data_IF_751222875714
#
_entry.id   IF_751222875714
#
_cell.length_a   1.000
_cell.length_b   1.000
_cell.length_c   1.000
_cell.angle_alpha   90.00
_cell.angle_beta   90.00
_cell.angle_gamma   90.00
#
_symmetry.space_group_name_H-M   'P 1'
#
loop_
_entity.id
_entity.type
_entity.pdbx_description
1 polymer ?
#
# COMPACT_ATOMS: atom_id res chain seq x y z
N UNK A 1 -3.00 -54.60 109.18
CA UNK A 1 -2.80 -54.83 107.63
C UNK A 1 -3.92 -54.07 106.80
N UNK A 2 -5.32 -54.26 107.42
CA UNK A 2 -6.54 -54.23 106.62
C UNK A 2 -7.19 -52.82 106.59
N UNK A 3 -6.79 -52.41 107.79
CA UNK A 3 -6.84 -50.65 107.08
C UNK A 3 -5.71 -49.72 106.30
N UNK A 4 -4.73 -50.35 106.10
CA UNK A 4 -3.81 -49.85 104.86
C UNK A 4 -4.09 -50.41 104.10
N UNK A 5 -4.62 -51.45 103.53
CA UNK A 5 -4.92 -51.87 102.30
C UNK A 5 -6.45 -50.57 102.01
N UNK A 6 -7.30 -50.95 102.42
CA UNK A 6 -8.58 -50.10 102.14
C UNK A 6 -8.06 -49.03 101.87
N UNK A 7 -7.13 -48.11 102.80
CA UNK A 7 -6.83 -46.70 102.93
C UNK A 7 -5.74 -46.32 101.04
N UNK A 8 -4.82 -47.37 100.38
CA UNK A 8 -4.39 -47.99 99.35
C UNK A 8 -5.65 -48.09 98.30
N UNK A 9 -6.29 -48.47 98.13
CA UNK A 9 -7.07 -48.91 97.29
C UNK A 9 -8.10 -47.69 97.14
N UNK A 10 -8.76 -47.09 98.15
CA UNK A 10 -9.25 -46.18 97.94
C UNK A 10 -8.02 -44.57 97.31
N UNK A 11 -7.40 -44.46 97.48
CA UNK A 11 -6.20 -43.63 97.14
C UNK A 11 -6.29 -44.01 95.68
N UNK A 12 -5.97 -45.40 95.42
CA UNK A 12 -5.63 -45.69 93.73
C UNK A 12 -6.78 -45.43 92.72
N UNK A 13 -8.33 -46.04 93.59
CA UNK A 13 -8.78 -45.52 92.74
C UNK A 13 -9.65 -44.11 92.46
N UNK A 14 -9.79 -43.11 93.93
CA UNK A 14 -10.12 -41.99 93.09
C UNK A 14 -8.96 -40.86 92.72
N UNK A 15 -7.37 -41.83 92.49
CA UNK A 15 -6.73 -41.02 91.56
C UNK A 15 -7.15 -41.60 89.82
N UNK A 16 -7.51 -42.78 89.80
CA UNK A 16 -7.73 -43.23 88.72
C UNK A 16 -8.93 -42.81 87.57
N UNK A 17 -10.15 -42.27 88.91
CA UNK A 17 -11.01 -41.44 88.93
C UNK A 17 -10.79 -40.89 87.86
N UNK A 18 -9.74 -39.54 88.56
CA UNK A 18 -9.19 -38.37 88.43
C UNK A 18 -8.77 -38.28 86.63
N UNK A 19 -7.92 -39.10 86.72
CA UNK A 19 -7.17 -39.58 85.67
C UNK A 19 -8.21 -39.94 84.19
N UNK A 20 -9.28 -40.81 84.57
CA UNK A 20 -10.35 -41.16 83.78
C UNK A 20 -11.13 -39.66 83.33
N UNK A 21 -11.46 -38.74 84.29
CA UNK A 21 -12.19 -37.49 83.89
C UNK A 21 -11.18 -36.72 83.64
N UNK A 22 -9.96 -36.32 83.41
CA UNK A 22 -8.89 -35.62 83.18
C UNK A 22 -8.90 -36.26 81.55
N UNK A 23 -8.70 -37.42 81.05
CA UNK A 23 -8.49 -37.56 80.08
C UNK A 23 -10.10 -37.66 78.68
N UNK A 24 -11.13 -37.75 79.93
CA UNK A 24 -12.29 -37.09 78.93
C UNK A 24 -12.31 -35.76 78.92
N UNK A 25 -11.85 -34.93 79.99
CA UNK A 25 -12.19 -33.66 79.40
C UNK A 25 -11.00 -33.03 78.21
N UNK A 26 -9.83 -33.90 78.18
CA UNK A 26 -9.03 -33.99 76.79
C UNK A 26 -9.59 -34.58 75.81
N UNK A 27 -10.08 -35.64 75.85
CA UNK A 27 -10.75 -36.09 74.52
C UNK A 27 -11.93 -35.33 73.98
N UNK A 28 -12.92 -34.53 74.80
CA UNK A 28 -13.56 -33.18 74.51
C UNK A 28 -13.03 -32.28 73.99
N UNK A 29 -12.12 -32.32 74.02
CA UNK A 29 -11.29 -30.82 73.43
C UNK A 29 -11.08 -29.95 74.64
N UNK A 30 -11.10 -29.93 75.62
CA UNK A 30 -11.14 -29.28 76.84
C UNK A 30 -9.32 -29.28 77.33
N UNK A 31 -8.25 -28.91 76.53
CA UNK A 31 -6.93 -28.61 76.82
C UNK A 31 -7.02 -27.77 77.72
N UNK A 32 -7.06 -26.92 78.21
CA UNK A 32 -7.56 -26.05 79.46
C UNK A 32 -7.64 -26.93 81.01
N UNK A 33 -7.94 -27.98 80.84
CA UNK A 33 -8.01 -28.73 81.89
C UNK A 33 -7.05 -28.71 83.07
N UNK A 34 -6.74 -28.05 84.65
CA UNK A 34 -5.65 -28.64 85.27
C UNK A 34 -5.31 -30.17 85.70
N UNK A 35 -4.42 -29.77 85.49
CA UNK A 35 -3.68 -31.38 86.02
C UNK A 35 -4.25 -31.88 87.30
N UNK A 36 -4.79 -33.19 87.70
CA UNK A 36 -4.90 -33.25 89.30
C UNK A 36 -3.90 -33.44 89.88
N UNK A 37 -3.86 -33.37 91.21
CA UNK A 37 -3.04 -33.46 91.88
C UNK A 37 -2.46 -35.03 92.24
N UNK A 38 -1.32 -35.15 92.18
CA UNK A 38 -0.47 -37.02 92.19
C UNK A 38 0.37 -36.97 93.06
N UNK A 39 0.78 -38.41 93.11
CA UNK A 39 1.87 -38.78 94.61
C UNK A 39 2.92 -39.09 93.41
N UNK A 40 4.33 -39.97 93.94
CA UNK A 40 5.22 -40.28 93.14
C UNK A 40 5.14 -41.56 92.59
N UNK A 41 3.88 -42.25 92.45
CA UNK A 41 3.44 -43.63 92.15
C UNK A 41 3.44 -43.84 90.50
N UNK A 42 3.42 -45.40 90.59
CA UNK A 42 3.05 -45.22 88.89
C UNK A 42 1.78 -44.54 88.33
N UNK A 43 0.64 -44.07 89.19
CA UNK A 43 -0.22 -43.63 88.56
C UNK A 43 -0.23 -42.02 88.59
N UNK A 44 1.05 -41.17 89.24
CA UNK A 44 1.35 -39.83 89.10
C UNK A 44 2.02 -40.44 87.34
N UNK A 45 2.85 -40.95 87.59
CA UNK A 45 4.06 -41.39 86.28
C UNK A 45 2.61 -41.03 85.17
N UNK A 46 1.64 -41.97 85.18
CA UNK A 46 0.77 -41.95 84.17
C UNK A 46 0.31 -40.59 83.67
N UNK A 47 -0.76 -39.73 85.08
CA UNK A 47 -0.78 -38.62 84.77
C UNK A 47 -0.05 -37.64 84.28
N UNK A 48 1.18 -37.30 84.46
CA UNK A 48 1.80 -36.60 83.84
C UNK A 48 1.68 -37.09 82.23
N UNK A 49 2.32 -38.04 81.53
CA UNK A 49 2.24 -38.73 80.51
C UNK A 49 1.10 -38.15 79.70
N UNK A 50 -0.24 -38.36 80.65
CA UNK A 50 -1.29 -37.53 79.82
C UNK A 50 -1.19 -36.36 79.67
N UNK A 51 -1.14 -35.59 80.79
CA UNK A 51 -0.63 -33.91 80.89
C UNK A 51 0.19 -33.50 79.59
N UNK A 52 1.03 -34.32 79.16
CA UNK A 52 2.25 -34.50 78.14
C UNK A 52 1.35 -34.54 76.93
N UNK A 53 0.76 -35.50 76.86
CA UNK A 53 -0.06 -35.71 75.44
C UNK A 53 -0.97 -34.15 75.29
N UNK A 54 -1.94 -33.47 76.20
CA UNK A 54 -2.29 -32.85 76.23
C UNK A 54 -1.89 -31.73 75.75
N UNK A 55 -0.70 -31.01 76.58
CA UNK A 55 0.31 -29.82 75.93
C UNK A 55 0.58 -30.29 74.52
N UNK A 56 1.27 -31.38 73.84
CA UNK A 56 1.04 -31.44 72.92
C UNK A 56 -0.41 -31.42 71.83
N UNK A 57 -1.41 -31.38 72.79
CA UNK A 57 -2.42 -31.47 71.69
C UNK A 57 -2.51 -30.34 71.42
N UNK A 58 -2.65 -28.94 72.59
CA UNK A 58 -2.52 -27.78 72.79
C UNK A 58 -1.61 -26.96 71.48
N UNK A 59 -0.18 -27.20 71.61
CA UNK A 59 0.88 -26.75 71.06
C UNK A 59 0.15 -26.98 69.18
N UNK A 60 0.17 -28.16 68.61
CA UNK A 60 -0.47 -28.95 67.58
C UNK A 60 -1.46 -27.98 67.31
N UNK A 61 -2.97 -28.33 68.11
CA UNK A 61 -3.87 -27.34 67.40
C UNK A 61 -3.39 -25.81 67.27
N UNK A 62 -2.80 -24.90 68.00
CA UNK A 62 -2.37 -23.60 68.16
C UNK A 62 -1.63 -23.33 66.78
N UNK A 63 -0.92 -24.34 66.12
CA UNK A 63 0.17 -24.36 65.00
C UNK A 63 -0.99 -24.49 63.91
N UNK A 64 -2.27 -25.39 64.10
CA UNK A 64 -2.97 -25.62 63.18
C UNK A 64 -3.69 -24.39 62.94
N UNK A 65 -4.43 -23.67 64.48
CA UNK A 65 -4.91 -21.99 64.34
C UNK A 65 -4.15 -21.17 63.25
N UNK A 66 -2.63 -21.35 63.71
CA UNK A 66 -2.06 -19.99 62.78
C UNK A 66 -1.96 -20.59 61.81
N UNK A 67 -1.70 -21.40 61.13
CA UNK A 67 -1.60 -22.03 59.54
C UNK A 67 -2.75 -21.55 59.39
N UNK A 68 -4.05 -21.64 59.69
CA UNK A 68 -5.29 -21.44 58.95
C UNK A 68 -5.25 -20.04 58.92
N UNK A 69 -4.90 -19.11 60.13
CA UNK A 69 -4.85 -18.01 59.80
C UNK A 69 -4.35 -16.96 58.93
N UNK A 70 -3.13 -17.75 58.17
CA UNK A 70 -2.56 -17.57 57.18
C UNK A 70 -3.21 -17.38 55.47
N UNK A 71 -3.83 -18.86 55.91
CA UNK A 71 -4.41 -19.42 54.50
C UNK A 71 -6.01 -18.46 54.08
N UNK A 72 -6.44 -17.91 55.09
CA UNK A 72 -8.08 -17.32 54.99
C UNK A 72 -7.41 -16.07 54.01
N UNK A 73 -5.93 -14.48 53.98
CA UNK A 73 -5.73 -14.35 53.75
C UNK A 73 -5.54 -14.81 51.77
N UNK A 74 -4.37 -15.53 52.04
CA UNK A 74 -4.35 -15.87 50.45
C UNK A 74 -5.15 -15.77 49.41
N UNK A 75 -6.12 -17.20 50.18
CA UNK A 75 -7.56 -17.55 49.32
C UNK A 75 -8.29 -15.52 48.66
N UNK A 76 -8.72 -14.73 49.72
CA UNK A 76 -8.91 -13.85 49.27
C UNK A 76 -8.02 -12.96 48.18
N UNK A 77 -6.91 -12.98 48.29
CA UNK A 77 -5.97 -12.66 47.17
C UNK A 77 -6.18 -13.18 46.25
N UNK A 78 -6.58 -14.59 46.00
CA UNK A 78 -6.01 -15.05 44.98
C UNK A 78 -7.76 -15.19 44.77
N UNK A 79 -8.82 -14.83 45.00
CA UNK A 79 -10.08 -14.28 44.22
C UNK A 79 -10.20 -13.40 43.75
N UNK A 80 -9.35 -11.92 44.85
CA UNK A 80 -9.29 -10.82 43.81
C UNK A 80 -8.15 -10.93 42.37
N UNK A 81 -7.42 -11.23 42.26
CA UNK A 81 -6.59 -11.39 41.12
C UNK A 81 -6.94 -12.49 40.45
N UNK A 82 -8.11 -13.39 40.64
CA UNK A 82 -8.99 -13.94 39.51
C UNK A 82 -10.10 -13.14 38.88
N UNK A 83 -10.39 -11.97 39.70
CA UNK A 83 -11.39 -11.30 38.92
C UNK A 83 -10.66 -10.09 38.02
N UNK A 84 -9.36 -9.67 38.29
CA UNK A 84 -8.78 -8.85 37.77
C UNK A 84 -7.77 -9.64 36.58
N UNK A 85 -7.70 -11.02 36.95
CA UNK A 85 -7.30 -11.58 35.60
C UNK A 85 -8.48 -11.67 34.44
N UNK A 86 -10.09 -12.02 34.85
CA UNK A 86 -11.33 -12.19 34.34
C UNK A 86 -11.18 -10.71 33.50
N UNK A 87 -11.15 -9.54 34.48
CA UNK A 87 -11.35 -8.69 33.69
C UNK A 87 -10.18 -8.15 32.37
N UNK A 88 -8.98 -8.56 32.72
CA UNK A 88 -7.89 -8.30 31.66
C UNK A 88 -8.00 -9.46 30.26
N UNK A 89 -8.61 -10.44 30.82
CA UNK A 89 -9.17 -11.60 29.70
C UNK A 89 -10.10 -10.83 28.48
N UNK A 90 -11.18 -9.95 29.08
CA UNK A 90 -12.22 -9.65 28.37
C UNK A 90 -11.48 -7.96 27.75
N UNK A 91 -10.64 -7.59 28.23
CA UNK A 91 -9.53 -6.37 27.68
C UNK A 91 -9.24 -7.05 26.30
N UNK A 92 -8.60 -8.24 26.72
CA UNK A 92 -7.85 -8.77 25.44
C UNK A 92 -8.61 -9.64 24.54
N UNK A 93 -9.34 -9.70 24.70
CA UNK A 93 -10.31 -10.21 23.81
C UNK A 93 -10.89 -9.19 23.03
N UNK A 94 -11.67 -8.62 23.94
CA UNK A 94 -11.94 -6.48 22.89
C UNK A 94 -10.76 -6.55 21.79
N UNK A 95 -9.66 -6.36 22.16
CA UNK A 95 -8.28 -6.09 21.54
C UNK A 95 -7.76 -6.76 20.37
N UNK A 96 -8.17 -8.16 20.84
CA UNK A 96 -8.41 -9.19 19.41
C UNK A 96 -9.43 -8.82 18.42
N UNK A 97 -10.70 -8.42 18.84
CA UNK A 97 -11.48 -8.45 18.23
C UNK A 97 -11.37 -7.35 17.15
N UNK A 98 -11.13 -6.15 18.05
CA UNK A 98 -10.76 -4.86 16.98
C UNK A 98 -9.57 -5.57 16.16
N UNK A 99 -8.48 -6.15 16.76
CA UNK A 99 -7.19 -6.26 15.83
C UNK A 99 -8.33 -7.12 14.42
N UNK A 100 -8.87 -8.21 14.33
CA UNK A 100 -9.70 -8.90 13.71
C UNK A 100 -10.44 -7.98 12.68
N UNK A 101 -10.94 -7.04 13.11
CA UNK A 101 -11.67 -6.20 12.00
C UNK A 101 -10.43 -5.18 11.40
N UNK A 102 -9.51 -4.43 12.30
CA UNK A 102 -8.81 -4.11 11.56
C UNK A 102 -8.22 -4.55 10.15
N UNK A 103 -7.71 -5.96 10.81
CA UNK A 103 -7.31 -6.78 9.49
C UNK A 103 -8.28 -7.02 8.35
N UNK A 104 -9.25 -6.74 8.87
CA UNK A 104 -10.13 -7.10 7.24
C UNK A 104 -10.28 -5.96 6.44
N UNK A 105 -10.79 -4.98 7.49
CA UNK A 105 -10.63 -3.47 6.38
C UNK A 105 -8.91 -3.62 5.89
N UNK A 106 -8.39 -3.74 6.36
CA UNK A 106 -6.93 -3.71 5.64
C UNK A 106 -6.92 -5.01 3.99
N UNK A 107 -7.27 -6.09 4.70
CA UNK A 107 -7.62 -6.85 3.28
C UNK A 107 -8.61 -6.38 2.20
N UNK A 108 -9.25 -5.90 2.67
CA UNK A 108 -10.40 -4.89 1.72
C UNK A 108 -9.87 -3.99 0.84
N UNK A 109 -8.77 -3.11 1.84
CA UNK A 109 -8.17 -2.30 1.05
C UNK A 109 -7.00 -2.63 0.02
N UNK A 110 -6.09 -3.74 0.79
CA UNK A 110 -5.63 -4.14 -0.10
C UNK A 110 -6.24 -4.97 -1.57
N UNK A 111 -7.10 -5.50 -1.54
CA UNK A 111 -7.79 -6.02 -2.62
C UNK A 111 -8.44 -4.77 -3.39
N UNK A 112 -8.90 -3.82 -3.31
CA UNK A 112 -9.36 -2.71 -3.74
C UNK A 112 -7.88 -1.68 -4.38
N UNK A 113 -6.91 -1.90 -4.03
CA UNK A 113 -5.75 -1.41 -4.10
C UNK A 113 -4.81 -2.12 -5.88
N UNK A 114 -5.54 -3.52 -5.83
CA UNK A 114 -4.58 -4.57 -6.59
C UNK A 114 -5.77 -4.27 -7.62
N UNK A 115 -7.16 -4.42 -7.46
CA UNK A 115 -7.93 -4.10 -8.49
C UNK A 115 -7.87 -2.86 -9.32
N UNK A 116 -7.75 -1.67 -8.52
CA UNK A 116 -7.11 -0.03 -8.95
C UNK A 116 -5.73 -0.22 -10.20
N UNK A 117 -4.74 -1.02 -9.51
CA UNK A 117 -3.45 -1.41 -10.08
C UNK A 117 -3.74 -2.17 -11.35
N UNK A 118 -4.44 -2.97 -11.71
CA UNK A 118 -4.76 -3.53 -12.60
C UNK A 118 -5.87 -2.73 -13.88
N UNK A 119 -6.97 -2.20 -13.34
CA UNK A 119 -7.48 -1.08 -14.13
C UNK A 119 -6.64 -0.33 -14.66
N UNK A 120 -5.56 1.19 -13.91
CA UNK A 120 -4.32 1.27 -14.28
C UNK A 120 -3.42 0.92 -15.24
N UNK A 121 -3.30 -0.88 -15.44
CA UNK A 121 -2.41 -1.33 -16.38
C UNK A 121 -2.97 -1.54 -17.60
N UNK A 122 -4.30 -1.99 -17.64
CA UNK A 122 -5.12 -1.80 -18.94
C UNK A 122 -5.88 -1.07 -19.45
N UNK A 123 -5.85 0.24 -18.15
CA UNK A 123 -5.84 1.70 -19.06
C UNK A 123 -4.38 2.22 -19.72
N UNK A 124 -3.43 2.20 -19.40
CA UNK A 124 -2.05 1.97 -19.63
C UNK A 124 -1.78 1.68 -20.92
N UNK A 125 -2.30 0.22 -21.07
CA UNK A 125 -2.30 -0.45 -22.48
C UNK A 125 -3.09 -0.02 -23.60
N UNK A 126 -4.33 0.55 -23.36
CA UNK A 126 -5.06 0.88 -24.17
C UNK A 126 -4.26 1.93 -24.74
N UNK A 127 -4.11 3.36 -23.84
CA UNK A 127 -3.67 4.38 -24.53
C UNK A 127 -1.95 4.22 -25.06
N UNK A 128 -1.54 2.90 -24.68
CA UNK A 128 -0.30 2.52 -25.76
C UNK A 128 -0.98 2.45 -27.15
N UNK A 129 -2.06 1.31 -27.19
CA UNK A 129 -2.69 1.63 -28.47
C UNK A 129 -3.24 2.44 -29.27
N UNK A 130 -3.49 3.61 -28.68
CA UNK A 130 -3.89 4.97 -29.47
C UNK A 130 -2.71 5.46 -29.76
N UNK A 131 -1.54 5.24 -29.29
CA UNK A 131 -0.18 6.17 -29.25
C UNK A 131 -0.30 5.53 -30.37
N UNK A 132 -0.28 4.08 -31.12
CA UNK A 132 0.21 3.62 -31.87
C UNK A 132 -0.49 3.97 -33.25
N UNK A 133 -1.46 4.26 -32.87
CA UNK A 133 -2.51 4.46 -34.10
C UNK A 133 -2.20 5.91 -34.58
N UNK A 134 -1.91 6.83 -33.44
CA UNK A 134 -1.48 8.02 -33.74
C UNK A 134 0.10 8.28 -34.63
N UNK A 135 0.66 7.43 -34.22
CA UNK A 135 2.11 7.67 -34.75
C UNK A 135 1.70 6.67 -36.54
N UNK A 136 0.87 6.25 -36.85
CA UNK A 136 0.63 5.38 -37.91
C UNK A 136 0.09 6.64 -38.93
N UNK A 137 -1.21 7.32 -38.47
CA UNK A 137 -1.50 8.47 -39.26
C UNK A 137 -0.60 9.49 -39.21
N UNK A 138 0.69 10.32 -38.33
CA UNK A 138 1.65 10.50 -38.24
C UNK A 138 2.56 10.19 -39.58
N UNK A 139 3.00 8.90 -39.96
CA UNK A 139 3.60 8.30 -40.91
C UNK A 139 2.64 8.50 -41.96
N UNK A 140 2.07 8.47 -42.46
CA UNK A 140 0.74 8.77 -43.40
C UNK A 140 0.55 9.95 -43.96
N UNK A 141 0.85 11.05 -42.72
CA UNK A 141 0.93 12.22 -43.18
C UNK A 141 2.38 12.89 -43.80
N UNK A 142 2.94 12.47 -43.14
CA UNK A 142 4.81 12.76 -43.60
C UNK A 142 4.83 11.93 -45.26
N UNK A 143 4.51 11.01 -45.08
CA UNK A 143 4.41 10.38 -46.40
C UNK A 143 3.58 11.20 -47.32
N UNK A 144 2.68 11.86 -47.09
CA UNK A 144 1.49 12.74 -47.76
C UNK A 144 2.93 14.38 -48.13
N UNK A 145 2.91 14.78 -47.35
CA UNK A 145 3.76 15.71 -47.30
C UNK A 145 5.53 15.35 -48.40
N UNK A 146 5.91 14.69 -48.34
CA UNK A 146 6.29 13.93 -49.26
C UNK A 146 6.29 14.42 -50.46
N UNK A 147 4.48 13.83 -50.76
CA UNK A 147 4.28 13.43 -52.20
C UNK A 147 4.24 15.21 -52.73
N UNK A 148 3.44 15.78 -51.88
CA UNK A 148 3.45 17.32 -52.20
C UNK A 148 4.41 18.12 -52.10
N UNK A 149 5.81 17.81 -51.33
CA UNK A 149 7.26 18.22 -52.41
C UNK A 149 7.08 17.86 -53.05
N UNK A 150 7.87 16.85 -53.86
CA UNK A 150 7.69 16.20 -55.15
C UNK A 150 6.62 16.80 -55.99
N UNK A 151 5.43 16.92 -56.13
CA UNK A 151 4.69 17.85 -57.27
C UNK A 151 4.92 19.34 -57.28
N UNK A 152 4.94 20.04 -55.92
CA UNK A 152 5.50 21.26 -56.35
C UNK A 152 6.86 21.40 -56.74
N UNK A 153 7.61 20.44 -56.85
CA UNK A 153 9.25 20.43 -57.51
C UNK A 153 8.65 20.48 -59.54
N UNK A 154 7.91 19.17 -59.39
CA UNK A 154 7.24 19.16 -60.89
C UNK A 154 7.01 20.38 -61.08
N UNK A 155 6.09 21.06 -60.20
CA UNK A 155 5.11 22.42 -61.25
C UNK A 155 6.33 23.27 -61.51
N UNK A 156 7.19 23.80 -60.31
CA UNK A 156 8.52 24.53 -60.56
C UNK A 156 9.16 24.62 -62.06
N UNK A 157 9.33 23.23 -62.31
CA UNK A 157 10.08 22.74 -63.85
C UNK A 157 8.84 23.20 -64.95
N UNK A 158 7.68 22.89 -64.37
CA UNK A 158 6.66 23.33 -65.59
C UNK A 158 6.05 25.03 -66.06
N UNK A 159 6.60 25.56 -64.50
CA UNK A 159 6.56 27.28 -64.69
C UNK A 159 8.04 27.47 -64.77
N UNK A 160 8.62 27.35 -65.03
CA UNK A 160 10.30 27.42 -65.40
C UNK A 160 10.15 27.50 -66.86
N UNK A 161 9.53 26.62 -67.70
CA UNK A 161 9.33 26.95 -68.80
C UNK A 161 8.52 27.48 -69.66
N UNK A 162 7.23 27.74 -69.13
CA UNK A 162 6.32 28.72 -69.30
C UNK A 162 7.00 30.12 -69.37
N UNK A 163 7.97 30.20 -68.31
CA UNK A 163 9.13 31.94 -68.41
C UNK A 163 9.62 31.89 -69.52
N UNK A 164 10.34 30.48 -69.57
CA UNK A 164 11.30 30.39 -71.13
C UNK A 164 10.60 30.92 -72.37
N UNK A 165 9.41 30.14 -72.40
CA UNK A 165 8.29 30.41 -73.47
C UNK A 165 8.03 32.21 -73.84
N UNK A 166 7.44 32.59 -72.50
CA UNK A 166 7.36 34.30 -72.72
C UNK A 166 8.41 34.86 -72.70
N UNK A 167 9.48 34.62 -72.50
CA UNK A 167 10.92 35.37 -73.09
C UNK A 167 11.09 34.93 -73.88
N UNK A 168 11.39 34.19 -74.80
CA UNK A 168 11.68 33.49 -76.40
C UNK A 168 10.37 34.22 -77.15
N UNK A 169 8.80 34.72 -76.89
CA UNK A 169 7.62 34.51 -77.15
C UNK A 169 8.18 36.61 -76.97
N UNK A 170 8.42 37.07 -76.23
CA UNK A 170 8.89 38.52 -76.07
C UNK A 170 10.27 38.86 -77.02
N UNK A 171 11.19 37.98 -77.12
CA UNK A 171 12.50 38.31 -78.32
C UNK A 171 11.37 38.52 -79.81
N UNK A 172 11.11 37.27 -80.05
CA UNK A 172 10.20 37.06 -81.06
C UNK A 172 9.42 38.17 -81.46
N UNK A 173 8.79 38.41 -81.13
CA UNK A 173 7.79 39.83 -80.52
C UNK A 173 9.02 40.86 -81.31
N UNK A 174 9.67 41.12 -80.07
CA UNK A 174 10.78 42.54 -80.37
C UNK A 174 11.22 42.58 -81.74
N UNK A 175 11.74 41.43 -82.29
CA UNK A 175 12.02 41.20 -83.93
C UNK A 175 11.24 41.65 -84.62
N UNK A 176 10.17 41.17 -84.52
CA UNK A 176 8.77 41.58 -85.29
C UNK A 176 8.39 42.95 -85.36
N UNK A 177 8.21 43.31 -83.95
CA UNK A 177 8.45 45.14 -84.19
C UNK A 177 9.25 45.88 -85.09
N UNK A 178 10.38 45.38 -84.90
CA UNK A 178 11.93 45.90 -85.65
C UNK A 178 11.84 45.81 -86.90
N UNK A 179 11.22 44.74 -87.84
CA UNK A 179 11.15 44.55 -89.37
C UNK A 179 9.83 45.15 -89.47
N UNK A 180 8.66 45.33 -89.00
CA UNK A 180 7.47 46.19 -89.05
C UNK A 180 7.75 47.46 -88.93
N UNK A 181 8.92 48.44 -88.79
CA UNK A 181 9.33 49.69 -88.33
C UNK A 181 10.28 49.89 -89.61
N UNK A 182 10.88 48.65 -90.09
CA UNK A 182 11.64 48.80 -91.29
C UNK A 182 11.13 48.62 -92.33
N UNK A 183 9.90 48.08 -92.93
CA UNK A 183 8.76 48.08 -93.34
C UNK A 183 8.33 49.82 -94.24
N UNK A 184 8.11 50.11 -92.77
CA UNK A 184 7.62 51.48 -92.98
C UNK A 184 5.82 51.70 -92.89
N UNK A 185 5.21 51.92 -93.89
CA UNK A 185 4.02 52.84 -93.84
C UNK A 185 2.75 51.00 -94.10
N UNK A 186 3.79 50.35 -94.97
CA UNK A 186 2.96 48.93 -94.65
C UNK A 186 3.12 48.02 -93.73
N UNK A 187 4.15 48.53 -92.71
CA UNK A 187 4.43 47.40 -91.25
C UNK A 187 3.69 47.83 -90.09
N UNK A 188 2.70 49.03 -90.52
CA UNK A 188 2.09 49.45 -89.27
C UNK A 188 1.43 48.65 -88.64
N UNK A 189 0.28 47.88 -89.30
CA UNK A 189 -0.59 46.67 -88.47
C UNK A 189 -0.07 45.68 -87.84
N UNK A 190 1.25 45.16 -88.45
CA UNK A 190 2.26 44.04 -88.40
C UNK A 190 3.08 45.10 -86.80
N UNK A 191 2.60 46.38 -86.85
CA UNK A 191 3.82 46.65 -85.47
C UNK A 191 2.73 46.67 -84.20
N UNK A 192 1.56 47.30 -84.09
CA UNK A 192 0.86 46.62 -83.64
C UNK A 192 0.35 45.75 -83.02
N UNK A 193 0.64 44.67 -83.66
CA UNK A 193 0.07 43.20 -83.51
C UNK A 193 1.38 42.95 -82.54
N UNK A 194 2.72 43.04 -83.00
CA UNK A 194 3.38 42.73 -82.55
C UNK A 194 3.91 43.49 -80.92
N UNK A 195 3.77 44.84 -81.26
CA UNK A 195 3.77 45.39 -79.40
C UNK A 195 2.70 44.78 -78.52
N UNK A 196 1.24 44.19 -78.95
CA UNK A 196 0.35 43.40 -78.33
C UNK A 196 1.20 42.29 -77.92
N UNK A 197 1.33 41.24 -78.54
CA UNK A 197 1.90 39.90 -78.72
C UNK A 197 3.38 40.33 -77.41
N UNK A 198 4.16 41.44 -77.56
CA UNK A 198 5.03 41.70 -76.48
C UNK A 198 5.17 42.03 -75.06
N UNK A 199 3.39 42.60 -74.73
CA UNK A 199 2.96 42.83 -73.57
C UNK A 199 2.53 41.91 -72.74
N UNK A 200 1.52 41.19 -73.94
CA UNK A 200 1.12 39.50 -73.75
C UNK A 200 2.25 38.69 -72.61
N UNK A 201 3.51 38.59 -73.71
CA UNK A 201 4.34 37.76 -73.02
C UNK A 201 5.05 38.23 -71.99
N UNK A 202 5.26 39.51 -71.54
CA UNK A 202 5.72 39.97 -70.75
C UNK A 202 4.38 39.97 -69.24
N UNK A 203 3.39 40.11 -69.62
CA UNK A 203 2.36 39.70 -68.68
C UNK A 203 2.32 38.13 -68.02
N UNK A 204 2.35 37.20 -69.27
CA UNK A 204 2.96 35.81 -68.93
C UNK A 204 3.75 35.58 -67.93
N UNK A 205 4.92 36.47 -68.19
CA UNK A 205 6.36 35.99 -67.87
C UNK A 205 6.26 36.53 -65.98
N UNK A 206 5.43 37.78 -66.01
CA UNK A 206 5.16 37.85 -64.42
C UNK A 206 3.85 37.17 -63.71
N UNK A 207 3.71 36.91 -64.39
CA UNK A 207 2.10 35.59 -63.47
C UNK A 207 3.12 34.20 -63.72
N UNK A 208 4.10 33.83 -64.29
CA UNK A 208 4.68 32.63 -63.96
C UNK A 208 5.73 32.89 -62.85
N UNK A 209 6.17 33.52 -62.63
CA UNK A 209 6.61 34.52 -61.77
C UNK A 209 6.42 34.46 -59.97
N UNK A 210 4.67 35.06 -60.60
CA UNK A 210 3.69 35.03 -59.02
C UNK A 210 4.04 33.40 -58.84
N UNK A 211 3.22 32.71 -59.42
CA UNK A 211 2.87 31.27 -59.30
C UNK A 211 4.41 30.84 -59.15
N UNK A 212 5.84 31.09 -60.06
CA UNK A 212 6.92 30.38 -58.98
C UNK A 212 6.63 30.57 -57.57
N UNK A 213 6.38 31.96 -56.79
CA UNK A 213 6.87 32.38 -55.03
C UNK A 213 5.90 31.60 -54.61
N UNK A 214 4.46 31.24 -55.22
CA UNK A 214 3.29 30.43 -54.32
C UNK A 214 3.94 28.89 -54.30
N UNK A 215 4.49 28.46 -54.95
CA UNK A 215 5.20 26.94 -55.03
C UNK A 215 5.71 26.70 -54.22
N UNK A 216 6.85 27.77 -54.14
CA UNK A 216 8.56 27.91 -52.86
C UNK A 216 7.29 27.85 -51.85
N UNK A 217 6.85 29.17 -51.33
CA UNK A 217 5.86 28.98 -50.31
C UNK A 217 5.45 27.71 -49.72
N UNK A 218 4.72 27.19 -50.34
CA UNK A 218 3.79 25.49 -50.46
C UNK A 218 5.02 24.67 -49.85
N UNK A 219 6.00 24.25 -50.89
CA UNK A 219 7.09 23.39 -50.55
C UNK A 219 7.85 23.67 -48.90
N UNK A 220 7.96 25.32 -48.59
CA UNK A 220 8.50 25.57 -47.67
C UNK A 220 7.78 25.60 -46.19
N UNK A 221 6.20 25.38 -46.61
CA UNK A 221 5.23 25.22 -45.63
C UNK A 221 5.41 23.34 -45.24
N UNK A 222 5.35 22.75 -46.88
CA UNK A 222 5.31 21.30 -46.47
C UNK A 222 7.03 20.45 -45.82
N UNK A 223 8.00 21.18 -45.66
CA UNK A 223 9.29 20.71 -45.70
C UNK A 223 9.28 21.58 -44.16
N UNK A 224 8.48 22.60 -42.93
CA UNK A 224 8.55 22.58 -41.55
C UNK A 224 7.43 22.03 -41.43
N UNK A 225 6.73 21.30 -41.74
CA UNK A 225 5.46 20.44 -41.54
C UNK A 225 6.23 19.26 -40.79
N UNK A 226 7.10 18.60 -42.05
CA UNK A 226 8.28 17.30 -41.54
C UNK A 226 9.23 17.52 -40.80
N UNK A 227 9.80 18.61 -40.04
CA UNK A 227 10.46 19.07 -39.30
C UNK A 227 10.48 19.08 -37.77
N UNK A 228 8.56 19.31 -37.88
CA UNK A 228 8.46 18.69 -36.03
C UNK A 228 8.80 17.13 -35.86
N UNK A 229 9.52 17.12 -34.55
CA UNK A 229 10.04 15.66 -34.10
C UNK A 229 8.96 15.02 -33.70
N UNK A 230 8.70 14.37 -34.51
CA UNK A 230 7.88 12.74 -34.29
C UNK A 230 8.93 11.84 -33.34
N UNK A 231 9.24 12.27 -32.49
CA UNK A 231 10.29 11.54 -31.35
C UNK A 231 9.65 10.60 -31.14
N UNK A 232 9.92 9.07 -31.41
CA UNK A 232 9.17 7.97 -30.88
C UNK A 232 9.14 8.05 -29.65
N UNK A 233 8.43 8.14 -28.63
CA UNK A 233 8.45 8.25 -27.24
C UNK A 233 9.42 6.52 -26.98
N UNK A 234 10.46 6.43 -26.64
CA UNK A 234 10.64 5.25 -26.47
C UNK A 234 9.87 4.00 -25.17
N UNK A 235 9.71 3.20 -25.46
CA UNK A 235 8.51 2.19 -25.06
C UNK A 235 8.64 2.03 -23.71
N UNK A 236 8.43 2.81 -22.99
CA UNK A 236 8.01 2.72 -21.30
C UNK A 236 8.54 1.02 -21.05
N UNK A 237 8.50 0.30 -21.91
CA UNK A 237 9.13 -1.10 -21.16
C UNK A 237 10.25 -1.56 -20.59
N UNK A 238 11.09 -0.39 -20.09
CA UNK A 238 12.50 -0.64 -19.88
C UNK A 238 12.19 -0.03 -17.80
N UNK A 239 11.49 0.50 -18.07
CA UNK A 239 11.38 0.69 -16.29
C UNK A 239 10.48 0.00 -15.63
N UNK A 240 9.68 -1.17 -15.65
CA UNK A 240 8.81 -1.49 -14.71
C UNK A 240 9.74 -2.56 -14.23
N UNK A 241 10.82 -2.23 -13.46
CA UNK A 241 11.56 -3.26 -12.88
C UNK A 241 10.29 -3.81 -11.55
N UNK A 242 10.05 -5.17 -11.75
CA UNK A 242 9.04 -5.90 -10.87
C UNK A 242 9.88 -5.20 -9.15
N UNK A 243 9.08 -4.58 -8.13
CA UNK A 243 9.51 -4.83 -6.95
C UNK A 243 9.34 -5.88 -6.51
N UNK A 244 10.80 -6.46 -6.14
CA UNK A 244 10.59 -7.78 -5.32
C UNK A 244 10.46 -7.21 -4.23
N UNK A 245 9.66 -7.94 -3.76
CA UNK A 245 8.42 -7.56 -2.40
C UNK A 245 10.11 -8.44 -1.62
N UNK A 246 10.52 -7.42 -0.85
CA UNK A 246 11.76 -8.20 0.02
C UNK A 246 11.20 -7.74 1.59
N UNK A 247 9.87 -9.09 1.11
CA UNK A 247 9.64 -9.53 3.24
C UNK A 247 10.74 -10.29 3.71
N UNK A 248 11.46 -9.48 4.57
CA UNK A 248 11.86 -9.89 5.77
C UNK A 248 11.84 -9.09 7.15
#
# INVERSE_FOLDING_TARGET
MALLGVRIAAYVRRSLVNANNFTLQVAAGNLKSPMPKNGKDEVGQTLESLNFMRRSLTFLIGEINQRVGVVRPSVNELLDSNSAMASRIEQQAAAVQQTAASTEEISTTVSQSAENARLASQASTGNLKEVDQANEVMRQLTASMQEITRQAENMAGIVGTIDSIAFQTNILALNASVEAARAGEHGRGFAVVAQEVRKLASQSAEAAKQVQELIQRARAASVRARSIPSTPNRPWSASAAPVSGSTT
#
